data_IF_958363666456
#
_entry.id   IF_958363666456
#
_cell.length_a   1.000
_cell.length_b   1.000
_cell.length_c   1.000
_cell.angle_alpha   90.00
_cell.angle_beta   90.00
_cell.angle_gamma   90.00
#
_symmetry.space_group_name_H-M   'P 1'
#
loop_
_entity.id
_entity.type
_entity.pdbx_description
1 polymer ?
#
# COMPACT_ATOMS: atom_id res chain seq x y z
N UNK A 1 2.31 -16.02 -6.25
CA UNK A 1 0.97 -15.84 -5.85
C UNK A 1 0.56 -14.76 -7.75
N UNK A 2 0.14 -15.19 -8.76
CA UNK A 2 -0.19 -14.80 -9.59
C UNK A 2 -1.29 -14.08 -9.87
N UNK A 3 -1.53 -12.72 -10.21
CA UNK A 3 -2.54 -12.36 -10.84
C UNK A 3 -3.41 -12.56 -12.24
N UNK A 4 -4.22 -13.39 -12.65
CA UNK A 4 -5.11 -13.31 -13.23
C UNK A 4 -5.78 -12.52 -14.46
N UNK A 5 -5.44 -12.39 -15.31
CA UNK A 5 -6.10 -11.29 -16.60
C UNK A 5 -7.01 -12.02 -17.14
N UNK A 6 -8.09 -12.00 -18.21
CA UNK A 6 -8.51 -12.30 -18.94
C UNK A 6 -8.62 -11.37 -20.47
N UNK A 7 -8.25 -12.22 -21.36
CA UNK A 7 -7.57 -11.45 -22.38
C UNK A 7 -7.96 -12.16 -23.42
N UNK A 8 -8.99 -11.57 -24.40
CA UNK A 8 -9.20 -12.56 -25.96
C UNK A 8 -10.31 -13.82 -25.36
N UNK A 9 -10.86 -14.24 -24.34
CA UNK A 9 -11.63 -15.55 -24.13
C UNK A 9 -9.99 -16.47 -22.89
N UNK A 10 -8.52 -15.65 -23.23
CA UNK A 10 -7.38 -16.49 -22.92
C UNK A 10 -6.93 -16.01 -21.37
N UNK A 11 -6.90 -17.09 -20.52
CA UNK A 11 -6.14 -16.75 -19.00
C UNK A 11 -4.90 -16.29 -19.25
N UNK A 12 -4.42 -15.14 -19.12
CA UNK A 12 -2.90 -14.72 -18.64
C UNK A 12 -2.64 -14.40 -17.23
N UNK A 13 -1.49 -15.53 -17.22
CA UNK A 13 -0.98 -15.08 -15.52
C UNK A 13 0.06 -14.21 -15.46
N UNK A 14 -0.80 -13.52 -14.56
CA UNK A 14 0.96 -12.64 -14.82
C UNK A 14 1.33 -12.67 -12.66
N UNK A 15 3.00 -12.66 -12.80
CA UNK A 15 3.43 -12.97 -11.84
C UNK A 15 4.32 -11.72 -11.58
N UNK A 16 3.88 -11.18 -10.34
CA UNK A 16 4.54 -10.04 -9.78
C UNK A 16 5.45 -10.57 -8.67
N UNK A 17 6.84 -9.46 -9.27
CA UNK A 17 7.96 -9.98 -8.39
C UNK A 17 8.62 -9.11 -7.42
N UNK A 18 7.41 -7.90 -7.33
CA UNK A 18 7.56 -7.02 -6.19
C UNK A 18 6.54 -6.11 -5.95
N UNK A 19 5.65 -5.88 -4.75
CA UNK A 19 4.58 -5.25 -4.58
C UNK A 19 5.19 -3.70 -3.56
N UNK A 20 4.69 -2.79 -4.26
CA UNK A 20 4.77 -1.60 -3.20
C UNK A 20 3.69 -1.26 -2.65
N UNK A 21 3.98 -0.59 -1.15
CA UNK A 21 2.80 -0.06 -0.57
C UNK A 21 3.32 1.55 -0.47
N UNK A 22 2.46 2.38 -0.83
CA UNK A 22 3.21 3.63 -0.63
C UNK A 22 2.34 4.63 0.07
N UNK A 23 3.07 5.63 0.80
CA UNK A 23 2.14 5.81 1.95
C UNK A 23 2.09 7.74 1.06
N UNK A 24 1.11 8.06 1.73
CA UNK A 24 0.66 9.70 0.87
C UNK A 24 1.23 10.44 2.40
N UNK A 25 2.36 10.54 2.78
CA UNK A 25 3.36 11.13 3.65
C UNK A 25 4.95 10.88 2.99
N UNK A 26 5.63 12.21 3.56
CA UNK A 26 7.23 12.22 3.58
C UNK A 26 7.79 11.32 4.75
N UNK A 27 8.83 10.54 4.34
CA UNK A 27 9.47 9.91 5.11
C UNK A 27 10.71 11.08 5.88
N UNK A 28 11.19 9.89 7.16
CA UNK A 28 12.68 10.76 7.74
C UNK A 28 12.03 10.81 9.18
N UNK A 29 12.62 11.10 9.95
CA UNK A 29 12.39 11.16 11.26
C UNK A 29 11.67 12.45 11.66
N UNK A 30 12.22 13.09 10.95
CA UNK A 30 10.98 14.74 11.31
C UNK A 30 9.37 14.69 11.21
N UNK A 31 9.05 14.20 9.82
CA UNK A 31 8.09 13.75 9.54
C UNK A 31 7.39 12.99 10.27
N UNK A 32 8.12 11.96 10.57
CA UNK A 32 7.39 10.43 11.55
C UNK A 32 7.27 11.58 13.00
N UNK A 33 7.87 12.43 13.25
CA UNK A 33 7.32 13.18 14.43
C UNK A 33 6.14 14.07 14.66
N UNK A 34 6.32 14.95 13.22
CA UNK A 34 5.00 15.78 12.80
C UNK A 34 3.31 14.62 12.68
N UNK A 35 3.90 13.41 12.09
CA UNK A 35 2.50 12.60 11.70
C UNK A 35 2.21 12.48 13.36
N UNK A 36 3.15 11.82 14.40
CA UNK A 36 2.64 11.67 15.28
C UNK A 36 2.08 12.64 16.24
N UNK A 37 2.12 13.92 16.18
CA UNK A 37 1.57 14.69 16.45
C UNK A 37 0.56 14.93 16.24
N UNK A 38 0.47 15.42 14.88
CA UNK A 38 -1.29 15.08 14.89
C UNK A 38 -2.13 14.50 14.74
N UNK A 39 -1.64 13.00 14.55
CA UNK A 39 -2.78 12.03 15.01
C UNK A 39 -2.79 11.79 16.39
N UNK A 40 -2.18 12.21 17.22
CA UNK A 40 -2.06 11.87 18.95
C UNK A 40 -2.54 13.03 19.60
N UNK A 41 -1.77 14.69 19.66
CA UNK A 41 -2.27 15.42 20.37
C UNK A 41 -3.32 16.29 19.63
N UNK A 42 -3.59 16.83 17.84
CA UNK A 42 -3.89 17.57 17.55
C UNK A 42 -5.26 16.48 17.45
N UNK A 43 -5.26 15.25 17.36
CA UNK A 43 -6.51 14.69 16.66
C UNK A 43 -7.07 14.70 16.01
N UNK A 44 -6.43 15.38 14.91
CA UNK A 44 -7.08 15.31 13.66
C UNK A 44 -7.26 14.33 12.72
N UNK A 45 -6.00 13.20 12.91
CA UNK A 45 -5.65 11.92 12.36
C UNK A 45 -4.93 12.32 11.31
N UNK A 46 -4.76 11.42 10.54
CA UNK A 46 -3.90 11.57 9.64
C UNK A 46 -4.08 11.71 8.22
N UNK A 47 -3.25 12.37 7.13
CA UNK A 47 -3.95 12.50 5.59
C UNK A 47 -3.96 11.16 4.83
N UNK A 48 -3.32 10.42 5.58
CA UNK A 48 -2.65 8.91 5.03
C UNK A 48 -3.54 7.95 5.23
N UNK A 49 -4.49 7.26 4.56
CA UNK A 49 -5.59 6.12 4.84
C UNK A 49 -4.69 5.13 5.21
N UNK A 50 -3.81 4.50 4.50
CA UNK A 50 -2.63 3.62 4.47
C UNK A 50 -1.88 3.52 5.92
N UNK A 51 -1.61 4.27 6.47
CA UNK A 51 -0.58 4.95 7.20
C UNK A 51 -1.94 4.79 9.09
N UNK A 52 -3.16 5.13 8.50
CA UNK A 52 -3.93 4.74 9.61
C UNK A 52 -4.19 2.75 9.93
N UNK A 53 -4.15 2.44 8.35
CA UNK A 53 -4.51 0.97 8.87
C UNK A 53 -3.42 0.86 9.17
N UNK A 54 -1.60 1.09 8.99
CA UNK A 54 -0.91 0.02 9.42
C UNK A 54 -0.47 0.72 10.59
N UNK A 55 -0.68 1.83 11.20
CA UNK A 55 -0.29 1.97 12.39
C UNK A 55 -1.45 2.29 13.11
N UNK A 56 -0.94 1.98 14.62
CA UNK A 56 -1.97 2.56 15.77
C UNK A 56 -1.55 3.77 16.46
N UNK A 57 -2.17 4.07 17.35
CA UNK A 57 -1.70 5.49 18.16
C UNK A 57 -0.37 5.66 18.48
N UNK A 58 0.50 4.53 18.66
CA UNK A 58 2.06 4.64 19.35
C UNK A 58 3.12 4.21 18.24
N UNK A 59 2.40 3.32 17.70
CA UNK A 59 3.45 1.88 16.90
C UNK A 59 2.66 1.41 15.89
N UNK A 60 3.58 0.77 14.83
CA UNK A 60 2.94 0.11 13.70
C UNK A 60 2.27 -1.06 14.79
N UNK A 61 1.13 -1.46 13.53
CA UNK A 61 0.06 -2.62 14.06
C UNK A 61 1.08 -3.95 13.54
N UNK A 62 0.75 -4.96 14.84
CA UNK A 62 1.36 -6.14 14.59
C UNK A 62 0.64 -6.93 13.77
N UNK A 63 -0.22 -6.68 13.12
CA UNK A 63 -1.36 -7.50 11.89
C UNK A 63 -0.83 -6.97 10.46
N UNK A 64 -0.20 -5.43 10.60
CA UNK A 64 0.26 -5.18 9.73
C UNK A 64 1.77 -5.57 9.32
N UNK A 65 2.68 -5.85 10.30
CA UNK A 65 4.27 -6.51 10.55
C UNK A 65 3.77 -8.21 9.70
N UNK A 66 2.99 -8.77 10.38
CA UNK A 66 2.15 -10.47 10.41
C UNK A 66 1.84 -10.17 8.73
N UNK A 67 1.05 -9.33 8.32
CA UNK A 67 0.80 -9.34 6.83
C UNK A 67 2.32 -9.09 5.55
N UNK A 68 2.68 -7.79 6.00
CA UNK A 68 3.97 -7.68 4.83
C UNK A 68 4.90 -8.88 4.65
N UNK A 69 4.77 -9.51 6.25
CA UNK A 69 5.84 -10.73 6.46
C UNK A 69 5.59 -12.13 5.80
N UNK A 70 4.04 -12.29 5.41
CA UNK A 70 3.85 -13.38 4.71
C UNK A 70 3.62 -13.04 3.22
N UNK A 71 3.72 -11.69 2.62
CA UNK A 71 3.81 -11.00 1.42
C UNK A 71 5.05 -12.01 1.21
N UNK A 72 6.34 -11.21 2.03
CA UNK A 72 7.51 -11.62 1.42
C UNK A 72 7.69 -13.02 1.19
N UNK A 73 7.41 -13.53 1.76
CA UNK A 73 7.22 -14.97 1.39
C UNK A 73 7.35 -15.46 -0.26
N UNK A 74 6.19 -14.87 -0.48
CA UNK A 74 6.44 -14.69 -2.61
C UNK A 74 6.56 -13.46 -3.47
N UNK A 75 6.86 -12.44 -2.46
CA UNK A 75 7.19 -11.14 -3.48
C UNK A 75 8.05 -10.51 -2.99
N UNK A 76 9.01 -9.66 -3.43
CA UNK A 76 9.69 -8.43 -2.96
C UNK A 76 8.78 -7.76 -2.65
N UNK A 77 8.91 -7.22 -1.18
CA UNK A 77 8.06 -6.10 -1.04
C UNK A 77 8.79 -4.88 -0.11
N UNK A 78 8.22 -3.69 -0.48
CA UNK A 78 8.50 -2.69 -0.38
C UNK A 78 7.33 -1.89 0.09
N UNK A 79 7.68 -0.84 1.38
CA UNK A 79 6.93 -0.33 1.85
C UNK A 79 7.56 1.10 2.33
N UNK A 80 6.86 2.05 1.32
CA UNK A 80 7.73 3.48 0.78
C UNK A 80 7.04 4.66 1.43
N UNK A 81 7.87 5.62 1.48
CA UNK A 81 7.15 7.13 1.61
C UNK A 81 6.87 7.48 0.51
N UNK A 82 6.02 8.56 -0.40
CA UNK A 82 5.90 9.35 -1.21
C UNK A 82 7.52 9.96 -1.65
N UNK A 83 8.16 10.84 -0.78
CA UNK A 83 9.60 11.26 -1.45
C UNK A 83 10.60 10.33 -1.54
N UNK A 84 10.56 8.59 -1.38
CA UNK A 84 11.12 7.61 -1.64
C UNK A 84 11.01 6.53 -2.39
N UNK A 85 10.04 6.98 -3.58
CA UNK A 85 9.59 6.22 -4.69
C UNK A 85 10.27 6.17 -6.08
N UNK A 86 10.91 5.07 -6.72
CA UNK A 86 11.88 4.86 -7.64
C UNK A 86 11.14 5.71 -8.62
N UNK A 87 12.43 6.47 -9.96
CA UNK A 87 11.90 6.99 -10.79
C UNK A 87 10.61 6.56 -11.45
N UNK A 88 10.83 5.32 -11.74
CA UNK A 88 9.73 4.88 -13.06
C UNK A 88 8.02 4.95 -11.94
N UNK A 89 8.00 4.74 -10.99
CA UNK A 89 6.52 4.83 -10.56
C UNK A 89 6.42 6.17 -10.12
N UNK A 90 7.39 7.04 -10.31
CA UNK A 90 7.35 9.31 -9.94
C UNK A 90 6.90 9.32 -11.44
N UNK A 91 7.06 8.94 -12.55
CA UNK A 91 6.90 9.15 -13.98
C UNK A 91 5.05 8.55 -14.11
N UNK A 92 4.54 7.88 -13.23
CA UNK A 92 3.56 7.18 -13.68
C UNK A 92 2.75 8.34 -12.91
N UNK A 93 2.97 9.40 -12.36
CA UNK A 93 1.99 10.44 -11.42
C UNK A 93 0.64 9.43 -10.34
N UNK A 94 1.18 8.74 -9.72
CA UNK A 94 0.01 8.27 -9.11
C UNK A 94 -0.37 8.85 -8.07
N UNK A 95 -1.63 8.72 -7.58
CA UNK A 95 -2.09 8.95 -6.32
C UNK A 95 -1.97 8.38 -4.93
N UNK A 96 -1.15 8.67 -3.93
CA UNK A 96 -1.09 8.43 -2.64
C UNK A 96 -1.95 8.33 -1.73
N UNK A 97 -2.81 7.43 -1.09
CA UNK A 97 -2.04 6.28 -1.10
C UNK A 97 -2.07 5.29 -1.85
N UNK A 98 -1.74 4.32 -2.14
CA UNK A 98 -1.63 3.19 -3.23
C UNK A 98 -0.81 2.04 -3.22
N UNK A 99 -1.48 0.82 -3.85
CA UNK A 99 -0.39 -0.38 -3.69
C UNK A 99 0.16 -0.95 -5.22
N UNK A 100 1.16 -0.57 -5.69
CA UNK A 100 1.60 -1.23 -6.88
C UNK A 100 1.75 -2.33 -7.17
N UNK A 101 1.64 -3.01 -8.23
CA UNK A 101 2.80 -4.69 -8.28
C UNK A 101 3.24 -4.62 -9.68
N UNK A 102 4.84 -5.01 -9.60
CA UNK A 102 5.43 -4.64 -10.42
C UNK A 102 5.87 -6.44 -11.07
N UNK A 103 5.88 -6.24 -12.26
CA UNK A 103 5.90 -7.62 -13.42
C UNK A 103 7.50 -6.94 -14.02
N UNK A 104 8.11 -7.68 -15.13
CA UNK A 104 9.36 -7.84 -15.74
C UNK A 104 9.11 -6.86 -16.52
N UNK A 105 7.87 -6.64 -17.02
CA UNK A 105 7.48 -5.43 -17.63
C UNK A 105 6.76 -4.62 -17.84
N UNK A 106 6.02 -4.44 -16.70
CA UNK A 106 5.10 -2.82 -16.25
C UNK A 106 4.75 -2.99 -15.01
N UNK A 107 4.00 -1.75 -14.42
CA UNK A 107 3.72 -1.21 -13.56
C UNK A 107 2.30 -1.71 -13.31
N UNK A 108 1.40 -2.14 -12.74
CA UNK A 108 0.29 -2.17 -12.24
C UNK A 108 -0.50 -1.84 -10.53
N UNK A 109 -1.18 -1.05 -11.33
CA UNK A 109 -1.97 -0.53 -9.35
C UNK A 109 -2.96 -1.21 -9.25
N UNK A 110 -2.76 -1.71 -8.34
CA UNK A 110 -3.56 -2.92 -7.16
C UNK A 110 -4.84 -2.33 -6.68
N UNK A 111 -4.24 -1.49 -5.57
CA UNK A 111 -5.29 -0.74 -5.00
C UNK A 111 -4.84 0.78 -4.87
N UNK A 112 -6.27 1.56 -5.97
CA UNK A 112 -5.71 3.08 -6.02
C UNK A 112 -6.49 3.77 -4.39
N UNK A 113 -6.07 5.37 -4.70
CA UNK A 113 -6.53 6.24 -3.80
C UNK A 113 -7.95 5.81 -3.44
N UNK A 114 -8.76 6.20 -4.62
CA UNK A 114 -10.26 6.24 -4.44
C UNK A 114 -10.69 5.06 -3.47
N UNK A 115 -9.66 3.25 -3.75
CA UNK A 115 -10.61 2.64 -2.92
C UNK A 115 -10.18 2.86 -1.51
N UNK A 116 -9.11 3.31 -0.98
CA UNK A 116 -8.60 3.87 0.50
C UNK A 116 -9.57 4.79 0.91
N UNK A 117 -9.83 5.90 -0.06
CA UNK A 117 -10.77 6.63 0.75
C UNK A 117 -12.31 6.24 0.73
N UNK A 118 -13.09 5.13 -0.28
CA UNK A 118 -14.44 4.96 0.30
C UNK A 118 -14.44 3.66 1.58
N UNK A 119 -13.07 3.05 1.65
CA UNK A 119 -13.04 2.48 2.84
C UNK A 119 -13.67 2.98 4.40
N UNK A 120 -12.85 4.40 4.46
CA UNK A 120 -13.12 5.44 5.58
C UNK A 120 -12.13 4.58 6.48
N UNK A 121 -12.56 5.41 7.62
CA UNK A 121 -11.51 5.13 8.89
C UNK A 121 -11.62 4.23 9.28
N UNK A 122 -12.51 3.14 9.58
CA UNK A 122 -12.73 2.08 9.84
C UNK A 122 -11.93 1.01 9.13
N UNK A 123 -11.42 1.05 8.38
CA UNK A 123 -11.01 0.23 7.47
C UNK A 123 -9.84 -0.22 8.42
N UNK A 124 -9.02 -1.88 8.55
CA UNK A 124 -8.49 -2.29 9.23
C UNK A 124 -7.68 -3.12 8.29
N UNK A 125 -5.97 -3.36 8.65
CA UNK A 125 -5.37 -4.51 7.79
C UNK A 125 -6.12 -5.85 7.71
N UNK A 126 -7.03 -6.64 8.08
CA UNK A 126 -7.91 -7.46 7.91
C UNK A 126 -8.87 -7.77 6.44
N UNK A 127 -9.32 -6.14 6.46
CA UNK A 127 -10.05 -5.61 5.32
C UNK A 127 -9.21 -5.14 4.31
N UNK A 128 -8.03 -4.62 3.97
CA UNK A 128 -7.02 -4.54 3.19
C UNK A 128 -6.47 -5.80 2.78
N UNK A 129 -5.80 -6.47 3.88
CA UNK A 129 -5.84 -8.35 2.84
C UNK A 129 -6.69 -9.02 2.80
N UNK A 130 -8.11 -8.82 2.72
CA UNK A 130 -9.27 -9.18 2.06
C UNK A 130 -9.03 -9.08 0.64
N UNK A 131 -9.22 -7.56 0.49
CA UNK A 131 -8.83 -6.86 -0.46
C UNK A 131 -8.29 -6.95 -1.77
N UNK A 132 -7.12 -6.67 -1.31
CA UNK A 132 -5.64 -7.31 -1.40
C UNK A 132 -5.47 -8.73 -2.30
N UNK A 133 -6.13 -9.46 -1.49
CA UNK A 133 -6.22 -10.94 -2.32
C UNK A 133 -7.08 -11.20 -3.14
N UNK A 134 -8.41 -9.98 -3.58
CA UNK A 134 -9.29 -10.20 -4.42
C UNK A 134 -8.54 -9.61 -5.34
N UNK A 135 -8.34 -8.48 -5.43
CA UNK A 135 -7.03 -7.68 -6.31
C UNK A 135 -6.38 -8.54 -7.50
N UNK A 136 -5.66 -9.47 -6.74
CA UNK A 136 -4.53 -9.90 -7.40
C UNK A 136 -5.03 -11.50 -7.86
N UNK A 137 -6.01 -12.08 -7.12
CA UNK A 137 -6.47 -13.52 -7.59
C UNK A 137 -6.99 -13.38 -9.17
#
# INVERSE_FOLDING_TARGET
MFAILRNYGIWVMKKFKTIYFIYDADGGMWNGIKYWYQKNILEEGSACELCDISHSKYFVRLEWLQFIRELKKEYKVKVLHRNEIPKNIQEKNYLFPCVIGETDNELIQIIDKIAFIDWGKSTNVKDLKEYFSQAIA
#
